data_IF_862669493347
#
_entry.id   IF_862669493347
#
_cell.length_a   1.000
_cell.length_b   1.000
_cell.length_c   1.000
_cell.angle_alpha   90.00
_cell.angle_beta   90.00
_cell.angle_gamma   90.00
#
_symmetry.space_group_name_H-M   'P 1'
#
loop_
_entity.id
_entity.type
_entity.pdbx_description
1 polymer ?
#
# COMPACT_ATOMS: atom_id res chain seq x y z
N UNK A 1 19.63 8.37 1.57
CA UNK A 1 18.62 8.96 2.16
C UNK A 1 17.33 8.41 1.53
N UNK A 2 16.15 7.95 2.32
CA UNK A 2 15.21 7.55 2.02
C UNK A 2 14.33 8.58 1.01
N UNK A 3 13.83 8.46 0.11
CA UNK A 3 12.94 9.27 -1.03
C UNK A 3 12.20 9.80 -0.50
N UNK A 4 11.85 10.80 -0.13
CA UNK A 4 10.27 11.43 0.01
C UNK A 4 9.35 10.88 -0.88
N UNK A 5 7.95 11.20 -0.21
CA UNK A 5 6.71 10.84 -0.73
C UNK A 5 6.81 11.85 -2.11
N UNK A 6 7.33 13.11 -1.91
CA UNK A 6 7.20 13.90 -3.47
C UNK A 6 8.57 13.70 -4.12
N UNK A 7 9.64 12.79 -3.92
CA UNK A 7 10.67 11.99 -4.47
C UNK A 7 10.05 11.27 -5.62
N UNK A 8 9.12 10.14 -5.10
CA UNK A 8 8.45 8.71 -5.25
C UNK A 8 7.15 9.67 -6.13
N UNK A 9 6.32 10.91 -6.03
CA UNK A 9 5.41 11.33 -6.74
C UNK A 9 5.68 11.47 -8.21
N UNK A 10 7.02 12.29 -8.08
CA UNK A 10 7.97 12.97 -9.34
C UNK A 10 8.22 11.76 -9.99
N UNK A 11 9.22 10.94 -9.99
CA UNK A 11 9.48 9.43 -10.23
C UNK A 11 8.54 8.86 -11.03
N UNK A 12 6.57 8.70 -10.56
CA UNK A 12 5.69 8.43 -10.69
C UNK A 12 4.72 8.61 -11.58
N UNK A 13 4.91 9.94 -11.90
CA UNK A 13 4.35 10.90 -12.65
C UNK A 13 3.75 10.13 -13.80
N UNK A 14 3.95 9.62 -14.84
CA UNK A 14 3.94 9.21 -16.53
C UNK A 14 2.65 8.11 -15.55
N UNK A 15 3.57 7.07 -14.74
CA UNK A 15 2.71 5.74 -14.02
C UNK A 15 1.38 6.40 -13.57
N UNK A 16 1.45 7.08 -13.00
CA UNK A 16 0.10 7.30 -12.07
C UNK A 16 -0.97 7.59 -12.58
N UNK A 17 -0.59 8.62 -14.26
CA UNK A 17 -1.69 8.33 -15.36
C UNK A 17 -2.05 6.98 -15.35
N UNK A 18 -1.81 6.27 -16.10
CA UNK A 18 -1.67 4.38 -16.70
C UNK A 18 -2.13 3.64 -15.43
N UNK A 19 -2.27 3.78 -14.14
CA UNK A 19 -2.63 2.79 -13.38
C UNK A 19 -4.44 3.39 -12.82
N UNK A 20 -4.90 4.40 -13.45
CA UNK A 20 -6.22 5.05 -13.22
C UNK A 20 -6.71 3.68 -14.31
N UNK A 21 -5.95 3.46 -15.82
CA UNK A 21 -6.79 2.91 -16.70
C UNK A 21 -6.28 1.17 -16.34
N UNK A 22 -5.48 0.98 -15.62
CA UNK A 22 -5.13 -0.38 -15.38
C UNK A 22 -4.23 -0.35 -13.78
N UNK A 23 -5.70 -0.54 -12.96
CA UNK A 23 -5.00 -0.76 -11.22
C UNK A 23 -4.04 -2.25 -11.53
N UNK A 24 -4.12 -3.38 -11.98
CA UNK A 24 -3.33 -4.12 -11.51
C UNK A 24 -2.00 -3.80 -12.04
N UNK A 25 -1.40 -2.91 -12.89
CA UNK A 25 -0.11 -2.16 -13.03
C UNK A 25 0.18 -1.57 -11.52
N UNK A 26 -0.52 -0.52 -11.02
CA UNK A 26 -0.09 -0.38 -9.46
C UNK A 26 -0.11 -1.72 -8.59
N UNK A 27 -1.43 -2.55 -8.47
CA UNK A 27 -0.77 -4.00 -7.98
C UNK A 27 0.28 -4.55 -7.74
N UNK A 28 1.00 -4.29 -8.83
CA UNK A 28 1.93 -5.43 -9.19
C UNK A 28 3.17 -4.83 -8.53
N UNK A 29 3.50 -3.32 -8.82
CA UNK A 29 4.30 -2.61 -7.78
C UNK A 29 4.21 -2.90 -6.72
N UNK A 30 3.19 -2.44 -6.00
CA UNK A 30 2.72 -2.74 -4.76
C UNK A 30 3.24 -4.34 -4.11
N UNK A 31 3.12 -5.20 -4.65
CA UNK A 31 3.19 -6.31 -4.75
C UNK A 31 4.56 -6.67 -4.27
N UNK A 32 5.61 -6.28 -5.81
CA UNK A 32 6.71 -6.16 -5.40
C UNK A 32 7.75 -5.44 -4.20
N UNK A 33 6.97 -4.51 -3.89
CA UNK A 33 7.52 -4.08 -3.05
C UNK A 33 7.37 -4.71 -1.18
N UNK A 34 5.85 -5.25 -1.00
CA UNK A 34 5.74 -6.09 -0.01
C UNK A 34 6.61 -7.58 -0.39
N UNK A 35 6.95 -8.19 -1.66
CA UNK A 35 7.98 -9.00 -1.18
C UNK A 35 9.41 -8.65 -1.04
N UNK A 36 9.91 -7.40 -1.48
CA UNK A 36 11.44 -6.88 -0.99
C UNK A 36 11.34 -6.49 0.33
N UNK A 37 10.04 -6.24 0.95
CA UNK A 37 10.07 -5.88 2.50
C UNK A 37 10.47 -4.59 2.61
N UNK A 38 9.69 -3.70 1.51
CA UNK A 38 9.88 -1.90 1.62
C UNK A 38 8.36 -1.68 2.07
N UNK A 39 8.03 -1.79 3.21
CA UNK A 39 6.76 -0.93 3.70
C UNK A 39 6.65 0.23 3.55
N UNK A 40 7.79 0.81 3.86
CA UNK A 40 7.63 2.67 4.18
C UNK A 40 7.53 3.45 2.40
N UNK A 41 8.09 2.65 1.52
CA UNK A 41 8.20 2.97 0.29
C UNK A 41 6.72 2.80 -0.63
N UNK A 42 6.33 1.46 -0.02
CA UNK A 42 4.84 0.71 -0.41
C UNK A 42 4.05 1.63 -0.41
N UNK A 43 3.54 2.50 1.31
CA UNK A 43 3.05 3.18 1.55
C UNK A 43 3.49 4.47 1.18
N UNK A 44 4.22 5.11 0.60
CA UNK A 44 4.28 6.24 -0.19
C UNK A 44 4.26 5.94 -1.54
N UNK A 45 4.19 4.92 -2.44
CA UNK A 45 3.53 4.42 -3.46
C UNK A 45 1.61 4.65 -3.39
N UNK A 46 1.52 4.06 -2.09
CA UNK A 46 -0.27 4.55 -2.03
C UNK A 46 -0.69 5.90 -1.61
N UNK A 47 0.10 6.67 -1.06
CA UNK A 47 -0.11 8.24 -0.52
C UNK A 47 -0.06 8.76 -1.83
N UNK A 48 1.24 8.08 -2.73
CA UNK A 48 1.12 9.04 -4.33
C UNK A 48 -0.15 8.79 -4.96
N UNK A 49 -0.26 7.24 -4.86
CA UNK A 49 -2.04 7.67 -5.50
C UNK A 49 -3.31 7.79 -5.30
N UNK A 50 -2.82 8.16 -3.86
CA UNK A 50 -4.03 8.97 -3.55
C UNK A 50 -4.11 10.03 -3.84
N UNK A 51 -2.83 11.09 -3.93
CA UNK A 51 -2.43 12.14 -4.16
C UNK A 51 -2.78 12.44 -5.82
N UNK A 52 -2.93 11.91 -6.79
CA UNK A 52 -2.62 11.40 -7.95
C UNK A 52 -4.32 11.52 -8.04
N UNK A 53 -5.11 10.77 -7.10
CA UNK A 53 -6.76 10.75 -7.12
C UNK A 53 -6.81 9.64 -8.37
N UNK A 54 -5.51 8.99 -8.05
CA UNK A 54 -5.81 7.28 -8.86
C UNK A 54 -6.86 6.13 -7.85
N UNK A 55 -8.04 5.55 -8.32
CA UNK A 55 -9.13 4.78 -7.21
C UNK A 55 -7.77 3.65 -6.42
N UNK A 56 -8.25 3.91 -5.17
CA UNK A 56 -7.81 2.58 -4.38
C UNK A 56 -8.98 1.66 -4.42
N UNK A 57 -7.89 0.40 -4.38
CA UNK A 57 -9.04 -0.75 -4.30
C UNK A 57 -8.34 -1.80 -3.23
N UNK A 58 -9.06 -2.41 -2.86
CA UNK A 58 -8.71 -3.63 -1.76
C UNK A 58 -7.36 -3.87 -1.79
N UNK A 59 -7.03 -4.67 -3.23
CA UNK A 59 -5.61 -5.20 -3.21
C UNK A 59 -4.75 -4.52 -3.39
N UNK A 60 -4.68 -3.10 -3.57
CA UNK A 60 -3.70 -2.29 -3.24
C UNK A 60 -3.09 -1.85 -1.95
N UNK A 61 -4.41 -1.75 -1.37
CA UNK A 61 -4.23 -1.55 0.65
C UNK A 61 -3.78 -3.17 1.08
N UNK A 62 -3.77 -4.29 0.31
CA UNK A 62 -3.70 -5.64 0.95
C UNK A 62 -2.65 -5.72 0.70
N UNK A 63 -1.43 -5.42 -0.20
CA UNK A 63 -0.35 -5.33 -0.28
C UNK A 63 0.55 -4.34 0.35
N UNK A 64 0.30 -3.31 0.73
CA UNK A 64 1.04 -2.33 1.92
C UNK A 64 0.87 -3.35 3.14
N UNK A 65 -0.58 -3.72 3.84
CA UNK A 65 -1.04 -4.35 4.71
C UNK A 65 0.29 -6.07 5.14
N UNK A 66 -0.01 -6.55 3.52
CA UNK A 66 1.04 -7.50 3.60
C UNK A 66 2.67 -6.93 3.93
N UNK A 67 3.23 -5.90 3.31
CA UNK A 67 4.21 -5.36 3.75
C UNK A 67 4.76 -5.29 4.91
N UNK A 68 4.04 -4.83 5.99
CA UNK A 68 4.10 -4.20 7.41
C UNK A 68 4.06 -5.73 8.16
N UNK A 69 3.11 -6.29 7.64
CA UNK A 69 3.36 -7.65 8.45
C UNK A 69 4.48 -8.52 8.08
N UNK A 70 4.89 -8.55 6.71
CA UNK A 70 6.23 -9.34 6.99
C UNK A 70 7.37 -8.56 7.88
N UNK A 71 7.50 -7.12 7.64
CA UNK A 71 8.53 -6.58 9.20
C UNK A 71 7.76 -6.58 10.29
N UNK A 72 6.43 -7.10 10.50
CA UNK A 72 6.63 -7.05 12.04
C UNK A 72 5.80 -5.73 13.07
N UNK A 73 5.27 -4.81 11.80
CA UNK A 73 5.25 -3.49 11.75
C UNK A 73 3.40 -3.42 12.31
N UNK A 74 3.06 -4.09 13.35
CA UNK A 74 1.61 -4.35 13.20
C UNK A 74 0.63 -3.42 13.65
N UNK A 75 1.12 -2.00 14.37
CA UNK A 75 0.73 -0.84 14.67
C UNK A 75 0.59 -0.32 13.19
N UNK A 76 1.24 -0.39 12.15
CA UNK A 76 1.22 0.20 11.13
C UNK A 76 0.21 -0.42 9.99
N UNK A 77 -0.02 -1.82 10.41
CA UNK A 77 -0.69 -2.69 9.51
C UNK A 77 -2.13 -2.51 9.90
N UNK A 78 -2.57 -2.07 11.50
CA UNK A 78 -3.93 -2.20 12.13
C UNK A 78 -4.56 -0.71 11.39
N UNK A 79 -3.65 0.40 11.45
CA UNK A 79 -3.57 1.95 11.48
C UNK A 79 -4.17 1.77 9.76
N UNK A 80 -3.07 0.93 8.82
CA UNK A 80 -3.76 1.34 7.22
C UNK A 80 -5.35 0.85 7.12
N UNK A 81 -5.45 -0.52 8.15
CA UNK A 81 -6.84 -1.46 8.03
C UNK A 81 -7.96 -0.34 8.28
N UNK A 82 -8.19 0.20 9.16
CA UNK A 82 -8.78 1.57 10.30
C UNK A 82 -8.82 2.41 9.45
N UNK A 83 -8.17 2.89 8.54
CA UNK A 83 -8.17 4.21 7.01
C UNK A 83 -8.98 3.94 5.82
N UNK A 84 -8.90 2.40 5.81
CA UNK A 84 -9.26 1.87 4.29
C UNK A 84 -10.97 2.55 4.00
N UNK A 85 -11.77 2.36 4.97
CA UNK A 85 -12.94 2.74 4.53
C UNK A 85 -12.81 4.68 4.66
N UNK A 86 -12.14 4.95 4.84
CA UNK A 86 -12.06 6.53 4.47
C UNK A 86 -11.45 6.72 3.10
N UNK A 87 -10.41 5.89 2.81
CA UNK A 87 -10.41 5.77 1.32
C UNK A 87 -11.26 5.25 0.12
N UNK A 88 -12.52 4.73 1.19
CA UNK A 88 -13.58 4.08 0.89
C UNK A 88 -13.73 2.64 -0.05
N UNK A 89 -12.51 2.06 0.33
CA UNK A 89 -12.47 0.91 0.35
C UNK A 89 -12.48 -0.19 1.50
N UNK A 90 -13.39 -1.14 1.26
CA UNK A 90 -13.53 -1.97 1.88
C UNK A 90 -12.65 -3.10 2.45
N UNK A 91 -11.94 -3.30 3.62
CA UNK A 91 -10.86 -4.38 4.47
C UNK A 91 -11.69 -6.06 4.02
N UNK A 92 -11.06 -7.13 3.40
CA UNK A 92 -11.57 -8.16 2.89
C UNK A 92 -10.37 -9.26 3.95
N UNK A 93 -10.86 -10.34 3.73
CA UNK A 93 -10.39 -11.61 5.06
C UNK A 93 -9.01 -11.28 4.32
N UNK A 94 -8.18 -11.24 3.60
CA UNK A 94 -7.12 -11.02 3.29
C UNK A 94 -6.03 -10.16 4.17
N UNK A 95 -6.51 -8.76 3.89
CA UNK A 95 -6.08 -7.57 4.71
C UNK A 95 -6.26 -7.78 6.48
N UNK A 96 -8.15 -8.25 6.34
CA UNK A 96 -8.03 -9.10 7.93
C UNK A 96 -6.83 -10.24 8.59
N UNK A 97 -6.04 -11.06 7.64
CA UNK A 97 -5.33 -12.05 8.03
C UNK A 97 -3.70 -11.31 8.03
N UNK A 98 -3.56 -11.13 7.15
CA UNK A 98 -2.39 -10.02 7.21
C UNK A 98 -2.37 -8.88 8.09
N UNK A 99 -3.15 -8.60 8.68
CA UNK A 99 -3.04 -7.48 10.00
C UNK A 99 -2.74 -8.27 11.33
N UNK A 100 -3.52 -9.08 10.98
CA UNK A 100 -3.44 -10.40 12.61
C UNK A 100 -2.07 -11.23 12.81
N UNK A 101 -1.55 -11.58 11.11
CA UNK A 101 0.05 -12.12 11.31
C UNK A 101 0.85 -11.14 11.29
N UNK A 102 0.74 -9.73 11.59
CA UNK A 102 1.57 -8.75 11.73
C UNK A 102 1.89 -8.73 13.57
N UNK A 103 0.33 -8.34 14.14
CA UNK A 103 0.18 -8.91 15.30
C UNK A 103 1.21 -9.91 16.27
N UNK A 104 1.20 -11.00 15.42
CA UNK A 104 1.64 -12.26 16.02
C UNK A 104 3.34 -11.90 15.78
N UNK A 105 3.71 -11.05 15.00
CA UNK A 105 5.41 -11.14 14.50
C UNK A 105 5.82 -10.12 15.17
N UNK A 106 5.27 -9.05 15.52
CA UNK A 106 5.73 -8.14 16.24
C UNK A 106 5.48 -7.87 17.48
#
# INVERSE_FOLDING_TARGET
RAPSERDVLLALGEELGSWGENPRLATSVLSVLAKERRPDLAEQVLGCMQTARVELNVFHCSSVVTAYEKEGRWLSALGLLGRMPGMRVVPNEFSYNAAISACEKG
#
